data_IF_163028426574
#
_entry.id   IF_163028426574
#
_cell.length_a   1.000
_cell.length_b   1.000
_cell.length_c   1.000
_cell.angle_alpha   90.00
_cell.angle_beta   90.00
_cell.angle_gamma   90.00
#
_symmetry.space_group_name_H-M   'P 1'
#
loop_
_entity.id
_entity.type
_entity.pdbx_description
1 polymer ?
#
# COMPACT_ATOMS: atom_id res chain seq x y z
N UNK A 1 -17.74 2.37 -8.49
CA UNK A 1 -17.61 0.35 -8.52
C UNK A 1 -16.61 0.42 -8.28
N UNK A 2 -16.40 -1.52 -7.55
CA UNK A 2 -15.19 -1.67 -6.88
C UNK A 2 -13.70 -1.17 -7.64
N UNK A 3 -13.34 -0.60 -7.05
CA UNK A 3 -11.96 -0.15 -6.59
C UNK A 3 -10.78 -1.38 -6.05
N UNK A 4 -10.72 -2.54 -6.66
CA UNK A 4 -9.73 -3.77 -6.36
C UNK A 4 -8.55 -3.50 -5.75
N UNK A 5 -8.11 -3.32 -4.26
CA UNK A 5 -7.10 -3.85 -3.76
C UNK A 5 -6.62 -4.33 -3.57
N UNK A 6 -5.09 -4.34 -4.65
CA UNK A 6 -4.10 -5.50 -5.06
C UNK A 6 -2.87 -5.53 -3.75
N UNK A 7 -3.31 -5.87 -2.59
CA UNK A 7 -2.35 -6.15 -1.31
C UNK A 7 -2.06 -7.73 -1.87
N UNK A 8 -0.81 -8.07 -2.42
CA UNK A 8 -0.34 -9.37 -2.39
C UNK A 8 -0.62 -9.78 -0.93
N UNK A 9 -1.07 -10.48 0.01
CA UNK A 9 -0.99 -10.99 1.36
C UNK A 9 -0.66 -12.65 1.23
N UNK A 10 0.56 -12.92 1.00
CA UNK A 10 0.82 -14.53 0.79
C UNK A 10 0.40 -15.24 2.20
N UNK A 11 -0.36 -16.38 1.51
CA UNK A 11 -1.03 -17.64 2.23
C UNK A 11 -0.24 -17.96 3.71
N UNK A 12 -2.36 -18.48 3.42
CA UNK A 12 -2.93 -19.27 4.49
C UNK A 12 -2.22 -20.15 5.07
N UNK A 13 -1.74 -20.44 6.03
CA UNK A 13 -1.55 -21.89 6.87
C UNK A 13 -1.45 -21.95 8.27
N UNK A 14 -3.08 -22.93 8.30
CA UNK A 14 -3.26 -23.37 10.17
C UNK A 14 -3.80 -24.43 9.74
N UNK A 15 -2.96 -25.67 10.08
CA UNK A 15 -3.46 -26.73 10.57
C UNK A 15 -2.78 -27.67 11.33
N UNK A 16 -3.20 -27.94 13.01
CA UNK A 16 -3.14 -28.62 13.61
C UNK A 16 -2.03 -28.44 14.55
N UNK A 17 -2.05 -27.93 15.14
CA UNK A 17 -0.80 -28.20 16.39
C UNK A 17 -1.70 -28.88 17.77
N UNK A 18 -1.49 -30.29 17.35
CA UNK A 18 -1.49 -31.26 18.78
C UNK A 18 -0.37 -32.01 18.99
N UNK A 19 0.28 -32.18 19.77
CA UNK A 19 1.90 -32.89 20.22
C UNK A 19 3.23 -31.99 19.30
N UNK A 20 3.69 -31.13 19.68
CA UNK A 20 4.81 -30.20 19.85
C UNK A 20 5.48 -30.13 20.89
N UNK A 21 7.16 -30.31 20.79
CA UNK A 21 7.89 -30.49 22.02
C UNK A 21 8.17 -29.18 22.51
N UNK A 22 8.83 -28.94 23.64
CA UNK A 22 9.06 -27.30 24.45
C UNK A 22 9.80 -26.74 23.16
N UNK A 23 10.16 -27.19 23.20
CA UNK A 23 11.55 -26.41 21.54
C UNK A 23 11.34 -26.04 20.60
N UNK A 24 10.34 -26.85 20.14
CA UNK A 24 9.21 -26.61 18.96
C UNK A 24 8.33 -25.76 19.40
N UNK A 25 7.50 -25.59 20.47
CA UNK A 25 6.96 -24.55 20.83
C UNK A 25 7.42 -22.97 20.78
N UNK A 26 9.20 -23.53 21.81
CA UNK A 26 9.71 -21.53 21.58
C UNK A 26 10.36 -21.25 20.08
N UNK A 27 10.57 -22.51 19.32
CA UNK A 27 10.92 -21.82 18.37
C UNK A 27 9.64 -21.50 17.11
N UNK A 28 8.40 -21.78 17.57
CA UNK A 28 7.43 -21.37 16.96
C UNK A 28 6.84 -20.38 17.03
N UNK A 29 6.59 -19.89 18.57
CA UNK A 29 6.72 -18.66 19.64
C UNK A 29 7.79 -17.34 19.01
N UNK A 30 8.70 -17.64 19.18
CA UNK A 30 9.71 -16.92 18.86
C UNK A 30 9.80 -16.35 16.99
N UNK A 31 9.33 -17.49 16.51
CA UNK A 31 9.27 -17.15 14.82
C UNK A 31 7.72 -16.22 14.52
N UNK A 32 6.66 -16.59 16.15
CA UNK A 32 5.77 -16.11 15.47
C UNK A 32 5.66 -14.31 16.37
N UNK A 33 6.82 -14.08 17.09
CA UNK A 33 6.61 -13.27 17.54
C UNK A 33 7.73 -12.21 16.61
N UNK A 34 8.50 -12.79 16.34
CA UNK A 34 9.99 -12.00 15.38
C UNK A 34 8.83 -11.55 13.89
N UNK A 35 8.31 -12.74 13.40
CA UNK A 35 6.95 -12.16 12.46
C UNK A 35 6.24 -11.07 12.82
N UNK A 36 5.73 -10.92 14.00
CA UNK A 36 5.03 -9.91 14.99
C UNK A 36 5.83 -8.40 14.57
N UNK A 37 6.77 -8.71 15.40
CA UNK A 37 7.81 -7.33 14.96
C UNK A 37 7.88 -7.07 13.71
N UNK A 38 8.59 -7.97 12.48
CA UNK A 38 8.75 -7.63 10.77
C UNK A 38 7.54 -7.26 10.75
N UNK A 39 6.24 -7.89 11.01
CA UNK A 39 4.94 -7.15 10.61
C UNK A 39 4.19 -6.31 11.27
N UNK A 40 4.75 -5.45 12.43
CA UNK A 40 4.72 -4.40 13.07
C UNK A 40 5.62 -3.43 12.14
N UNK A 41 6.93 -3.61 11.76
CA UNK A 41 7.75 -2.70 10.81
C UNK A 41 6.94 -2.43 9.68
N UNK A 42 6.68 -3.87 8.65
CA UNK A 42 5.98 -3.17 7.77
C UNK A 42 4.28 -2.77 7.62
N UNK A 43 3.92 -2.85 8.83
CA UNK A 43 2.68 -1.94 8.83
C UNK A 43 2.91 -0.86 9.64
N UNK A 44 3.80 -0.14 10.01
CA UNK A 44 4.23 1.03 10.18
C UNK A 44 5.14 1.72 9.34
N UNK A 45 5.47 0.94 8.25
CA UNK A 45 5.77 1.35 6.71
C UNK A 45 7.05 2.55 7.35
N UNK A 46 7.83 2.29 7.55
CA UNK A 46 9.41 3.65 8.13
C UNK A 46 9.73 4.02 7.18
N UNK A 47 10.08 2.89 5.86
CA UNK A 47 10.26 3.17 4.67
C UNK A 47 8.96 3.66 3.37
N UNK A 48 9.46 4.52 2.59
CA UNK A 48 8.51 4.35 1.27
C UNK A 48 8.70 3.09 0.82
N UNK A 49 7.88 2.67 0.48
CA UNK A 49 7.76 1.32 -0.91
C UNK A 49 8.46 1.42 -1.87
N UNK A 50 8.47 3.06 -3.02
CA UNK A 50 9.11 3.49 -3.80
C UNK A 50 9.96 4.88 -3.98
N UNK A 51 11.28 4.96 -2.86
CA UNK A 51 11.80 6.55 -2.25
C UNK A 51 12.21 7.24 -3.26
N UNK A 52 12.32 7.21 -4.49
CA UNK A 52 12.42 7.95 -5.49
C UNK A 52 11.26 8.79 -6.01
N UNK A 53 10.56 8.26 -5.35
CA UNK A 53 9.33 9.16 -6.03
C UNK A 53 8.90 10.23 -4.41
N UNK A 54 9.46 9.86 -3.75
CA UNK A 54 9.37 10.67 -1.94
C UNK A 54 8.72 12.28 -2.49
N UNK A 55 9.12 12.95 -3.67
CA UNK A 55 9.10 14.59 -4.10
C UNK A 55 7.87 14.40 -5.00
N UNK A 56 6.90 15.15 -4.87
CA UNK A 56 5.62 15.49 -5.57
C UNK A 56 5.91 15.66 -7.05
N UNK A 57 7.20 16.39 -7.65
CA UNK A 57 7.33 16.48 -9.08
C UNK A 57 7.93 15.09 -9.40
N UNK A 58 8.56 14.54 -8.79
CA UNK A 58 8.77 13.01 -9.40
C UNK A 58 7.35 12.24 -9.59
N UNK A 59 6.46 12.50 -8.76
CA UNK A 59 5.56 11.52 -9.07
C UNK A 59 4.78 12.07 -10.24
N UNK A 60 4.46 13.13 -10.35
CA UNK A 60 3.59 14.04 -10.99
C UNK A 60 4.10 13.68 -12.76
N UNK A 61 5.59 13.87 -13.05
CA UNK A 61 6.20 13.40 -14.42
C UNK A 61 5.71 11.97 -14.71
N UNK A 62 5.49 11.01 -13.50
CA UNK A 62 5.13 9.78 -13.90
C UNK A 62 3.62 10.09 -15.06
N UNK A 63 2.74 11.03 -14.67
CA UNK A 63 1.49 10.68 -15.35
C UNK A 63 1.56 11.69 -16.35
N UNK A 64 2.51 11.63 -17.54
CA UNK A 64 2.89 12.29 -19.18
C UNK A 64 2.02 11.70 -19.87
N UNK A 65 1.63 10.39 -19.75
CA UNK A 65 0.63 9.45 -20.80
C UNK A 65 -0.76 8.67 -19.93
N UNK A 66 -1.03 9.78 -18.93
CA UNK A 66 -2.01 8.87 -18.01
C UNK A 66 -3.61 9.37 -18.71
N UNK A 67 -4.10 8.05 -19.03
CA UNK A 67 -5.22 8.27 -20.26
C UNK A 67 -6.38 8.66 -19.44
N UNK A 68 -6.30 8.55 -18.29
CA UNK A 68 -7.73 9.48 -17.46
C UNK A 68 -8.01 10.90 -17.33
N UNK A 69 -9.07 10.75 -16.94
CA UNK A 69 -9.81 12.41 -17.02
C UNK A 69 -10.03 13.03 -15.50
N UNK A 70 -9.31 11.81 -14.56
CA UNK A 70 -8.42 12.26 -13.67
C UNK A 70 -7.89 13.12 -13.69
N UNK A 71 -7.50 14.41 -12.21
CA UNK A 71 -6.52 14.97 -11.72
C UNK A 71 -5.30 14.94 -11.57
N UNK A 72 -4.70 14.26 -12.69
CA UNK A 72 -2.83 14.26 -11.84
C UNK A 72 -2.44 14.74 -10.84
N UNK A 73 -2.58 16.26 -10.87
CA UNK A 73 -2.07 16.75 -9.53
C UNK A 73 -2.61 16.50 -8.29
N UNK A 74 -3.88 16.14 -8.48
CA UNK A 74 -4.50 15.35 -7.19
C UNK A 74 -4.24 14.14 -6.69
N UNK A 75 -3.88 12.86 -8.18
CA UNK A 75 -2.92 12.14 -7.91
C UNK A 75 -1.84 12.07 -7.17
N UNK A 76 -1.15 12.79 -8.28
CA UNK A 76 0.09 13.12 -7.26
C UNK A 76 0.30 13.31 -5.82
N UNK A 77 -0.65 14.79 -5.35
CA UNK A 77 -0.66 15.06 -3.92
C UNK A 77 -1.00 14.22 -2.86
N UNK A 78 -1.74 13.16 -3.21
CA UNK A 78 -2.33 12.13 -2.62
C UNK A 78 -1.08 10.68 -2.65
N UNK A 79 -0.28 11.00 -2.96
CA UNK A 79 0.56 10.16 -2.91
C UNK A 79 1.51 8.78 -4.54
N UNK A 80 0.07 9.23 -5.20
CA UNK A 80 0.24 8.35 -6.19
C UNK A 80 1.34 7.99 -7.49
N UNK A 81 1.48 7.39 -7.75
CA UNK A 81 2.18 7.25 -9.27
C UNK A 81 1.42 6.96 -10.21
N UNK A 82 2.07 7.16 -11.72
CA UNK A 82 0.91 6.14 -12.52
C UNK A 82 1.75 4.89 -12.96
N UNK A 83 1.35 3.93 -12.91
CA UNK A 83 2.16 2.35 -13.19
C UNK A 83 1.98 2.39 -14.90
N UNK A 84 1.51 3.21 -15.82
CA UNK A 84 2.17 2.82 -17.35
C UNK A 84 0.77 2.06 -17.74
N UNK A 85 -0.13 1.59 -17.08
CA UNK A 85 -1.28 0.64 -17.52
C UNK A 85 -2.29 1.02 -17.29
N UNK A 86 -3.26 1.26 -18.38
CA UNK A 86 -4.86 2.23 -18.05
C UNK A 86 -4.55 3.36 -17.56
N UNK A 87 -5.66 3.12 -16.55
CA UNK A 87 -5.69 4.37 -15.28
C UNK A 87 -4.94 3.89 -13.54
N UNK A 88 -4.07 2.85 -13.96
CA UNK A 88 -3.86 2.09 -12.53
C UNK A 88 -2.98 2.93 -12.00
N UNK A 89 -2.88 3.48 -10.93
CA UNK A 89 -2.01 3.78 -9.65
C UNK A 89 -1.62 3.63 -8.45
N UNK A 90 -0.41 4.09 -7.79
CA UNK A 90 0.54 3.21 -7.18
C UNK A 90 0.47 4.17 -5.88
N UNK A 91 0.03 3.87 -4.79
CA UNK A 91 0.94 4.50 -3.44
C UNK A 91 2.74 4.51 -3.76
N UNK A 92 3.51 5.39 -3.74
CA UNK A 92 4.89 5.74 -3.40
C UNK A 92 5.32 5.16 -1.70
N UNK A 93 4.59 5.09 -1.17
CA UNK A 93 4.87 5.23 0.62
C UNK A 93 4.22 4.20 0.70
N UNK A 94 3.00 3.47 0.48
CA UNK A 94 2.19 2.52 1.11
C UNK A 94 2.07 1.06 0.57
N UNK A 95 2.30 1.23 -1.27
CA UNK A 95 2.21 0.89 -1.86
C UNK A 95 0.65 0.28 -2.61
N UNK A 96 -0.16 1.09 -2.37
CA UNK A 96 -1.50 1.24 -2.47
C UNK A 96 -1.88 1.20 -4.02
N UNK A 97 -2.49 -0.05 -4.94
CA UNK A 97 -2.81 -0.07 -5.94
C UNK A 97 -3.99 0.58 -6.57
N UNK A 98 -4.55 1.37 -6.92
CA UNK A 98 -5.91 1.71 -7.30
C UNK A 98 -6.79 1.97 -8.94
N UNK A 99 -7.17 1.67 -9.49
CA UNK A 99 -7.48 1.61 -10.59
C UNK A 99 -9.06 1.82 -10.79
N UNK A 100 -9.97 2.03 -12.30
CA UNK A 100 -10.79 2.43 -12.33
C UNK A 100 -11.73 3.46 -12.01
N UNK A 101 -10.84 4.88 -12.19
CA UNK A 101 -11.39 6.11 -11.54
C UNK A 101 -12.17 6.93 -12.18
N UNK A 102 -13.48 7.30 -11.34
CA UNK A 102 -14.81 7.76 -11.74
C UNK A 102 -14.15 9.56 -11.61
N UNK A 103 -14.60 10.63 -12.72
CA UNK A 103 -13.92 11.70 -12.62
C UNK A 103 -14.48 12.57 -11.19
N UNK A 104 -15.37 12.22 -10.28
CA UNK A 104 -15.97 12.41 -9.00
C UNK A 104 -15.39 11.97 -8.13
N UNK A 105 -13.87 11.03 -8.20
CA UNK A 105 -13.34 10.60 -6.71
C UNK A 105 -12.91 11.51 -6.48
N UNK A 106 -12.50 11.54 -5.32
CA UNK A 106 -10.91 12.00 -4.50
C UNK A 106 -9.92 11.06 -4.24
N UNK A 107 -9.13 11.54 -4.96
CA UNK A 107 -7.45 10.80 -4.43
C UNK A 107 -7.31 10.51 -3.01
N UNK A 108 -7.53 11.55 -2.34
CA UNK A 108 -7.24 11.58 -0.79
C UNK A 108 -8.37 10.57 -0.14
N UNK A 109 -9.68 10.83 -0.27
CA UNK A 109 -10.62 9.96 0.36
C UNK A 109 -11.05 8.36 -0.17
N UNK A 110 -10.21 8.08 -1.41
CA UNK A 110 -9.76 6.90 -1.62
C UNK A 110 -9.13 6.56 -1.38
N UNK A 111 -7.66 7.14 -0.99
CA UNK A 111 -6.47 6.51 -0.88
C UNK A 111 -6.49 6.00 0.93
N UNK A 112 -7.35 7.04 1.76
CA UNK A 112 -7.66 7.17 3.15
C UNK A 112 -8.33 5.70 3.19
N UNK A 113 -9.21 5.72 2.34
CA UNK A 113 -10.76 4.53 2.26
C UNK A 113 -10.35 3.21 2.30
N UNK A 114 -9.21 3.11 1.28
CA UNK A 114 -8.32 1.84 1.20
C UNK A 114 -6.85 1.65 2.30
N UNK A 115 -6.28 2.32 2.58
CA UNK A 115 -5.10 2.29 3.16
C UNK A 115 -5.10 3.70 4.35
N UNK A 116 -5.48 4.04 5.73
CA UNK A 116 -5.57 4.65 6.32
C UNK A 116 -4.62 4.83 7.05
N UNK A 117 -3.67 3.90 7.06
CA UNK A 117 -2.18 3.75 8.03
C UNK A 117 -1.45 4.18 7.35
N UNK A 118 -1.56 4.94 5.82
CA UNK A 118 -0.49 5.20 5.30
C UNK A 118 -0.21 6.99 5.79
N UNK A 119 1.12 6.90 5.67
CA UNK A 119 1.85 8.31 5.94
C UNK A 119 1.81 9.22 5.49
N UNK A 120 1.06 8.98 4.08
CA UNK A 120 0.75 10.30 3.63
C UNK A 120 -0.51 10.70 3.63
N UNK A 121 -1.79 10.18 4.45
CA UNK A 121 -2.31 10.93 4.87
C UNK A 121 -2.07 12.01 5.91
N UNK A 122 -1.11 11.99 6.68
CA UNK A 122 -0.69 12.85 7.68
C UNK A 122 -0.23 14.43 6.83
N UNK A 123 -0.21 14.39 5.69
CA UNK A 123 0.11 15.66 5.15
C UNK A 123 -0.96 16.81 4.95
N UNK A 124 -2.14 16.04 5.18
CA UNK A 124 -3.31 16.79 5.19
C UNK A 124 -3.46 17.74 5.85
N UNK A 125 -3.37 17.81 6.82
CA UNK A 125 -2.91 19.05 7.96
C UNK A 125 -2.71 20.02 7.73
#
# INVERSE_FOLDING_TARGET
MIKIVCVFTHSMMILSIQNMNLLTIITFLTKELVTLQFSQLIRNNVYPAYPEFTTFISRLKTFNLFPSSQDKYSLAESGFIYSGKKDTVECFCCGLILHYWEKEDNPWIEHSRWNPKCEINLLKM
#
